data_IF_576249948638
#
_entry.id   IF_576249948638
#
_cell.length_a   1.000
_cell.length_b   1.000
_cell.length_c   1.000
_cell.angle_alpha   90.00
_cell.angle_beta   90.00
_cell.angle_gamma   90.00
#
_symmetry.space_group_name_H-M   'P 1'
#
loop_
_entity.id
_entity.type
_entity.pdbx_description
1 polymer ?
#
# COMPACT_ATOMS: atom_id res chain seq x y z
N UNK A 1 -49.34 -14.09 -15.31
CA UNK A 1 -48.61 -12.62 -14.76
C UNK A 1 -47.27 -13.47 -14.19
N UNK A 2 -46.33 -13.04 -15.37
CA UNK A 2 -44.53 -13.47 -14.81
C UNK A 2 -44.18 -12.86 -13.46
N UNK A 3 -44.06 -13.16 -12.72
CA UNK A 3 -42.94 -12.57 -11.33
C UNK A 3 -41.74 -12.32 -12.13
N UNK A 4 -41.14 -11.02 -12.04
CA UNK A 4 -40.19 -10.53 -11.96
C UNK A 4 -38.87 -11.10 -11.23
N UNK A 5 -38.41 -11.65 -11.03
CA UNK A 5 -37.53 -12.13 -10.37
C UNK A 5 -35.85 -11.07 -9.38
N UNK A 6 -36.56 -10.23 -8.43
CA UNK A 6 -35.78 -9.86 -8.00
C UNK A 6 -34.00 -10.37 -7.31
N UNK A 7 -33.71 -11.31 -8.20
CA UNK A 7 -32.44 -12.06 -8.31
C UNK A 7 -30.90 -11.06 -8.89
N UNK A 8 -31.56 -10.59 -9.29
CA UNK A 8 -30.53 -9.40 -10.44
C UNK A 8 -29.75 -8.47 -9.52
N UNK A 9 -30.47 -7.66 -9.05
CA UNK A 9 -29.82 -6.66 -7.70
C UNK A 9 -28.56 -7.29 -6.80
N UNK A 10 -29.01 -8.30 -6.41
CA UNK A 10 -27.82 -8.57 -5.33
C UNK A 10 -26.77 -9.49 -6.13
N UNK A 11 -26.74 -9.93 -7.13
CA UNK A 11 -25.58 -10.31 -7.51
C UNK A 11 -24.59 -8.80 -8.22
N UNK A 12 -25.39 -8.19 -8.77
CA UNK A 12 -24.78 -6.70 -8.74
C UNK A 12 -23.98 -6.06 -7.90
N UNK A 13 -24.89 -5.62 -6.74
CA UNK A 13 -24.41 -5.25 -5.58
C UNK A 13 -23.14 -5.77 -4.97
N UNK A 14 -22.89 -6.99 -4.83
CA UNK A 14 -22.03 -7.66 -4.54
C UNK A 14 -20.77 -7.22 -5.20
N UNK A 15 -20.87 -7.39 -6.44
CA UNK A 15 -19.82 -6.99 -7.63
C UNK A 15 -19.36 -5.89 -7.51
N UNK A 16 -20.23 -5.09 -7.00
CA UNK A 16 -19.86 -3.44 -7.12
C UNK A 16 -19.06 -3.19 -5.78
N UNK A 17 -19.90 -3.88 -4.67
CA UNK A 17 -18.67 -4.06 -2.82
C UNK A 17 -16.98 -4.38 -3.42
N UNK A 18 -17.12 -5.87 -4.01
CA UNK A 18 -15.93 -6.77 -4.37
C UNK A 18 -14.89 -5.79 -4.73
N UNK A 19 -15.33 -5.20 -6.41
CA UNK A 19 -14.44 -3.86 -6.77
C UNK A 19 -13.92 -3.11 -6.21
N UNK A 20 -14.81 -2.36 -5.35
CA UNK A 20 -14.62 -1.40 -4.33
C UNK A 20 -13.51 -1.62 -3.30
N UNK A 21 -13.57 -2.96 -2.93
CA UNK A 21 -12.31 -3.78 -1.97
C UNK A 21 -11.36 -3.57 -2.85
N UNK A 22 -11.67 -4.37 -3.89
CA UNK A 22 -10.18 -4.59 -4.69
C UNK A 22 -9.53 -3.38 -4.98
N UNK A 23 -10.35 -2.42 -5.34
CA UNK A 23 -9.72 -1.33 -5.72
C UNK A 23 -9.02 -0.37 -4.45
N UNK A 24 -9.92 -0.50 -3.54
CA UNK A 24 -9.02 0.12 -2.05
C UNK A 24 -7.55 -1.14 -1.81
N UNK A 25 -7.86 -1.89 -2.15
CA UNK A 25 -6.57 -3.14 -1.89
C UNK A 25 -5.52 -2.38 -2.65
N UNK A 26 -6.07 -1.91 -3.96
CA UNK A 26 -4.90 -1.87 -4.93
C UNK A 26 -4.27 -0.56 -4.68
N UNK A 27 -5.10 0.35 -3.95
CA UNK A 27 -4.28 1.80 -3.38
C UNK A 27 -3.49 1.51 -2.67
N UNK A 28 -4.12 0.61 -1.71
CA UNK A 28 -3.27 0.29 -0.63
C UNK A 28 -2.14 -0.22 -0.78
N UNK A 29 -1.61 -0.82 -1.56
CA UNK A 29 -0.30 -1.83 -2.27
C UNK A 29 0.75 -0.77 -2.87
N UNK A 30 -0.35 0.09 -3.62
CA UNK A 30 0.61 1.26 -4.13
C UNK A 30 1.36 1.96 -3.43
N UNK A 31 0.40 2.49 -2.30
CA UNK A 31 0.61 3.60 -1.27
C UNK A 31 1.65 2.56 -0.40
N UNK A 32 1.92 1.44 -0.64
CA UNK A 32 3.12 0.72 0.37
C UNK A 32 4.51 0.76 -0.44
N UNK A 33 4.29 0.74 -1.81
CA UNK A 33 5.07 0.42 -2.90
C UNK A 33 5.87 1.30 -2.95
N UNK A 34 5.11 2.75 -2.86
CA UNK A 34 5.49 4.21 -2.74
C UNK A 34 6.11 4.21 -1.83
N UNK A 35 6.08 3.99 -0.22
CA UNK A 35 6.08 4.46 0.88
C UNK A 35 8.05 3.37 1.22
N UNK A 36 7.64 2.07 0.66
CA UNK A 36 9.41 1.53 0.33
C UNK A 36 9.92 2.30 -0.76
N UNK A 37 9.69 2.31 -1.40
CA UNK A 37 10.89 3.27 -2.29
C UNK A 37 11.11 5.02 -1.75
N UNK A 38 9.86 5.41 -1.60
CA UNK A 38 10.59 7.26 -0.95
C UNK A 38 11.56 6.88 0.60
N UNK A 39 11.53 5.64 1.02
CA UNK A 39 12.41 4.91 2.41
C UNK A 39 13.90 5.12 1.59
N UNK A 40 14.14 4.08 1.03
CA UNK A 40 15.11 4.14 0.15
C UNK A 40 16.22 5.25 -0.19
N UNK A 41 14.77 5.84 -1.17
CA UNK A 41 15.53 7.59 -1.60
C UNK A 41 16.17 7.99 -0.60
N UNK A 42 15.53 8.36 0.18
CA UNK A 42 15.71 9.61 1.66
C UNK A 42 17.17 8.42 2.34
N UNK A 43 17.53 7.46 2.17
CA UNK A 43 18.70 7.15 2.18
C UNK A 43 19.78 7.35 1.77
N UNK A 44 19.79 6.95 0.53
CA UNK A 44 20.92 7.03 -0.33
C UNK A 44 20.66 8.77 -0.86
N UNK A 45 19.49 9.41 -0.80
CA UNK A 45 19.99 11.02 -0.74
C UNK A 45 20.73 12.38 0.02
N UNK A 46 21.73 12.42 -0.19
CA UNK A 46 22.92 13.11 0.54
C UNK A 46 22.44 13.95 1.73
N UNK A 47 21.74 15.30 0.76
CA UNK A 47 20.98 15.68 1.19
C UNK A 47 19.79 15.52 2.55
N UNK A 48 19.38 14.54 2.47
CA UNK A 48 18.46 14.42 3.82
C UNK A 48 19.07 14.77 4.66
N UNK A 49 18.15 15.46 5.77
CA UNK A 49 18.54 15.51 6.98
C UNK A 49 18.65 14.90 7.97
N UNK A 50 19.87 14.56 8.68
CA UNK A 50 20.42 13.29 10.18
C UNK A 50 18.73 12.70 10.43
N UNK A 51 17.86 13.90 11.05
CA UNK A 51 16.41 13.02 11.58
C UNK A 51 15.83 12.36 10.56
N UNK A 52 15.58 13.05 9.25
CA UNK A 52 14.66 12.46 8.24
C UNK A 52 15.70 10.95 7.92
N UNK A 53 16.86 10.90 7.83
CA UNK A 53 17.50 9.56 7.81
C UNK A 53 17.36 8.45 8.73
N UNK A 54 17.17 9.17 10.02
CA UNK A 54 17.05 7.66 11.03
C UNK A 54 15.79 7.83 11.54
N UNK A 55 14.93 8.64 10.55
CA UNK A 55 13.27 7.93 10.52
C UNK A 55 13.14 7.01 9.20
N UNK A 56 13.94 7.19 8.49
CA UNK A 56 13.74 5.94 6.97
C UNK A 56 14.50 5.44 7.45
N UNK A 57 15.77 5.03 8.16
CA UNK A 57 16.45 3.95 8.67
C UNK A 57 15.30 3.10 10.07
N UNK A 58 14.57 3.86 10.74
CA UNK A 58 14.03 3.09 11.34
C UNK A 58 12.67 2.27 10.42
N UNK A 59 12.27 3.15 9.81
CA UNK A 59 11.29 2.30 9.05
C UNK A 59 11.36 1.08 7.87
N UNK A 60 12.91 1.37 7.86
CA UNK A 60 13.29 0.23 6.88
C UNK A 60 13.08 -1.08 7.51
N UNK A 61 14.15 -0.53 8.66
CA UNK A 61 14.45 -1.99 10.11
C UNK A 61 12.88 -2.29 10.73
N UNK A 62 11.87 -1.66 10.66
CA UNK A 62 10.93 -2.31 11.18
C UNK A 62 10.21 -2.97 9.95
N UNK A 63 10.42 -2.57 8.59
CA UNK A 63 9.70 -3.62 7.61
C UNK A 63 10.39 -4.43 6.88
N UNK A 64 11.56 -4.78 7.15
CA UNK A 64 12.36 -5.64 6.54
C UNK A 64 13.25 -6.68 7.73
N UNK A 65 13.68 -6.10 9.13
CA UNK A 65 13.96 -6.99 9.95
C UNK A 65 15.76 -6.56 10.38
N UNK A 66 16.61 -5.65 9.37
CA UNK A 66 17.69 -5.49 9.17
C UNK A 66 17.72 -3.84 8.97
N UNK A 67 19.12 -3.63 9.25
CA UNK A 67 19.79 -1.96 8.61
C UNK A 67 19.93 -2.03 7.33
N UNK A 68 19.36 -0.80 6.59
CA UNK A 68 20.15 -0.31 5.17
C UNK A 68 21.31 -0.64 4.91
N UNK A 69 22.07 -0.41 5.57
CA UNK A 69 23.62 -0.14 5.46
C UNK A 69 23.89 -1.53 5.89
N UNK A 70 23.27 -2.84 6.60
CA UNK A 70 23.81 -4.13 6.35
C UNK A 70 23.18 -4.62 5.18
N UNK A 71 22.76 -3.64 3.96
CA UNK A 71 22.28 -4.22 2.42
C UNK A 71 22.91 -4.12 1.35
N UNK A 72 23.52 -3.06 2.05
CA UNK A 72 24.27 -2.09 0.81
C UNK A 72 25.77 -2.53 1.16
#
# INVERSE_FOLDING_TARGET
MARLTDRGGKNVMNNVVDMERARKKRRIRDCVAYMDRLCVELLENPATTPSVRQLAQDMFRKRFGFDYFECV
#
